data_IF_050063337274
#
_entry.id   IF_050063337274
#
_cell.length_a   1.000
_cell.length_b   1.000
_cell.length_c   1.000
_cell.angle_alpha   90.00
_cell.angle_beta   90.00
_cell.angle_gamma   90.00
#
_symmetry.space_group_name_H-M   'P 1'
#
loop_
_entity.id
_entity.type
_entity.pdbx_description
1 polymer ?
#
# COMPACT_ATOMS: atom_id res chain seq x y z
N UNK A 1 15.67 -2.46 -0.49
CA UNK A 1 14.28 -2.32 0.37
C UNK A 1 13.24 -2.74 -0.27
N UNK A 2 11.89 -3.30 -0.02
CA UNK A 2 10.65 -3.73 -0.48
C UNK A 2 9.14 -2.66 0.10
N UNK A 3 8.93 -1.91 -0.91
CA UNK A 3 7.61 -1.04 -0.30
C UNK A 3 6.48 -1.09 -0.52
N UNK A 4 5.69 -1.60 0.17
CA UNK A 4 4.44 -1.65 -0.40
C UNK A 4 3.43 -0.05 0.02
N UNK A 5 2.96 0.32 -1.28
CA UNK A 5 2.13 1.42 -0.87
C UNK A 5 0.45 1.08 -1.19
N UNK A 6 -0.45 1.21 0.16
CA UNK A 6 -1.80 1.10 -0.36
C UNK A 6 -2.46 2.49 -0.83
N UNK A 7 -3.64 2.36 -1.56
CA UNK A 7 -4.24 3.52 -1.73
C UNK A 7 -5.36 2.50 -2.91
N UNK A 8 -6.58 2.56 -2.38
CA UNK A 8 -8.09 2.02 -3.10
C UNK A 8 -8.25 3.14 -4.09
N UNK A 9 -8.67 4.11 -3.92
CA UNK A 9 -9.49 5.28 -4.28
C UNK A 9 -9.42 6.41 -3.27
N UNK A 10 -10.62 7.31 -3.51
CA UNK A 10 -11.33 7.85 -5.40
C UNK A 10 -10.25 8.02 -6.21
N UNK A 11 -10.78 8.79 -7.30
CA UNK A 11 -9.93 8.90 -8.44
C UNK A 11 -9.28 10.57 -7.85
N UNK A 12 -9.82 11.55 -7.37
CA UNK A 12 -9.25 13.15 -7.03
C UNK A 12 -8.31 12.43 -6.18
N UNK A 13 -8.25 11.84 -4.89
CA UNK A 13 -6.93 11.36 -4.22
C UNK A 13 -5.84 10.51 -4.82
N UNK A 14 -6.37 9.85 -5.85
CA UNK A 14 -5.25 9.02 -6.62
C UNK A 14 -4.61 9.75 -7.29
N UNK A 15 -5.07 10.88 -7.89
CA UNK A 15 -3.92 12.18 -8.93
C UNK A 15 -3.01 12.71 -7.81
N UNK A 16 -3.38 13.04 -6.14
CA UNK A 16 -2.49 13.60 -5.59
C UNK A 16 -1.80 12.70 -4.69
N UNK A 17 -2.59 11.64 -4.61
CA UNK A 17 -1.15 10.28 -4.35
C UNK A 17 0.14 10.57 -5.26
N UNK A 18 -0.13 10.64 -6.90
CA UNK A 18 1.11 10.29 -7.67
C UNK A 18 2.25 11.76 -7.15
N UNK A 19 1.96 12.45 -6.28
CA UNK A 19 3.20 13.32 -5.89
C UNK A 19 3.59 13.01 -4.44
N UNK A 20 3.08 11.82 -3.73
CA UNK A 20 3.23 11.27 -2.33
C UNK A 20 4.28 9.97 -3.26
N UNK A 21 3.95 9.27 -4.05
CA UNK A 21 4.70 8.33 -4.80
C UNK A 21 5.89 8.67 -5.33
N UNK A 22 6.32 9.97 -6.33
CA UNK A 22 7.13 10.61 -6.79
C UNK A 22 8.11 11.08 -5.60
N UNK A 23 8.16 11.24 -4.50
CA UNK A 23 8.67 11.87 -3.56
C UNK A 23 9.37 10.21 -3.10
N UNK A 24 8.10 9.20 -2.51
CA UNK A 24 9.08 8.02 -2.03
C UNK A 24 10.17 7.51 -3.23
N UNK A 25 9.48 7.40 -4.41
CA UNK A 25 10.47 6.65 -5.28
C UNK A 25 12.04 7.35 -5.34
N UNK A 26 11.81 9.19 -5.35
CA UNK A 26 12.91 9.90 -5.27
C UNK A 26 13.98 9.63 -3.79
N UNK A 27 13.29 8.98 -2.92
CA UNK A 27 13.90 9.00 -1.55
C UNK A 27 14.69 7.34 -1.07
N UNK A 28 13.50 6.24 -2.11
CA UNK A 28 14.17 5.32 -2.48
C UNK A 28 14.50 4.42 -4.08
N UNK A 29 15.63 5.13 -4.26
CA UNK A 29 15.29 5.22 -6.00
C UNK A 29 15.75 3.68 -6.17
N UNK A 30 16.32 2.45 -5.20
CA UNK A 30 16.97 1.67 -6.14
C UNK A 30 15.90 0.22 -5.37
N UNK A 31 15.01 0.61 -4.50
CA UNK A 31 13.71 -0.22 -3.64
C UNK A 31 12.50 -0.95 -4.71
N UNK A 32 12.36 -1.55 -4.37
CA UNK A 32 10.80 -2.29 -5.10
C UNK A 32 9.70 -1.75 -4.79
N UNK A 33 9.17 -0.98 -5.24
CA UNK A 33 8.23 -0.46 -4.87
C UNK A 33 6.73 -0.79 -5.64
N UNK A 34 5.86 -1.31 -4.78
CA UNK A 34 4.46 -1.91 -5.46
C UNK A 34 3.17 -1.06 -4.36
N UNK A 35 2.51 -1.38 -5.35
CA UNK A 35 1.31 -0.45 -4.96
C UNK A 35 0.14 -1.84 -5.32
N UNK A 36 -0.87 -1.27 -3.94
CA UNK A 36 -2.25 -2.09 -3.87
C UNK A 36 -3.29 -1.14 -4.36
N UNK A 37 -4.16 -1.55 -5.23
CA UNK A 37 -5.08 -0.79 -4.71
C UNK A 37 -6.36 -1.64 -5.94
N UNK A 38 -7.29 -1.06 -6.30
CA UNK A 38 -8.51 -1.36 -6.62
C UNK A 38 -8.33 -2.06 -8.26
N UNK A 39 -8.95 -2.88 -9.37
CA UNK A 39 -8.61 -3.53 -10.14
C UNK A 39 -9.10 -2.16 -10.99
N UNK A 40 -10.37 -1.54 -10.71
CA UNK A 40 -10.84 -1.05 -11.58
C UNK A 40 -10.21 0.42 -12.11
N UNK A 41 -9.03 0.52 -11.04
CA UNK A 41 -7.89 2.40 -11.24
C UNK A 41 -6.93 1.38 -11.87
N UNK A 42 -6.69 0.54 -11.72
CA UNK A 42 -5.49 -0.22 -12.59
C UNK A 42 -4.50 0.33 -13.73
N UNK A 43 -5.59 1.23 -14.14
CA UNK A 43 -5.45 1.28 -15.82
C UNK A 43 -4.83 2.79 -15.51
N UNK A 44 -4.72 3.49 -14.16
CA UNK A 44 -4.30 4.64 -14.16
C UNK A 44 -3.37 5.07 -13.81
N UNK A 45 -2.72 3.78 -13.19
CA UNK A 45 -1.16 3.60 -12.62
C UNK A 45 -0.18 2.61 -13.40
N UNK A 46 -0.73 2.13 -14.11
CA UNK A 46 -0.02 1.06 -15.31
C UNK A 46 1.26 1.78 -15.75
N UNK A 47 1.30 3.02 -16.23
CA UNK A 47 2.05 3.76 -16.66
C UNK A 47 3.13 4.47 -16.02
N UNK A 48 2.83 4.91 -14.69
CA UNK A 48 2.96 5.57 -13.35
C UNK A 48 5.07 5.00 -13.43
N UNK A 49 5.92 5.94 -13.64
CA UNK A 49 7.02 5.49 -13.76
C UNK A 49 7.75 5.14 -12.03
N UNK A 50 7.03 5.81 -11.17
CA UNK A 50 7.65 5.77 -10.08
C UNK A 50 7.24 4.29 -8.94
N UNK A 51 6.19 2.91 -9.69
CA UNK A 51 5.89 2.24 -9.03
C UNK A 51 6.51 0.91 -10.43
N UNK A 52 6.88 -0.20 -9.38
CA UNK A 52 7.77 -1.10 -10.69
C UNK A 52 6.29 -2.15 -10.83
N UNK A 53 5.37 -1.94 -9.55
CA UNK A 53 4.53 -3.66 -9.76
C UNK A 53 3.15 -2.78 -8.91
N UNK A 54 1.62 -3.28 -9.85
CA UNK A 54 0.85 -3.19 -9.43
C UNK A 54 0.24 -4.06 -8.92
N UNK A 55 -0.45 -4.06 -8.01
CA UNK A 55 -1.43 -5.15 -7.32
C UNK A 55 -2.54 -4.94 -6.95
N UNK A 56 -3.90 -5.81 -6.81
CA UNK A 56 -5.07 -5.46 -6.80
C UNK A 56 -5.65 -6.43 -5.64
N UNK A 57 -6.55 -5.18 -4.73
CA UNK A 57 -7.65 -5.68 -3.82
C UNK A 57 -8.79 -5.31 -4.10
N UNK A 58 -9.48 -6.27 -4.36
CA UNK A 58 -11.01 -5.38 -4.66
C UNK A 58 -11.83 -5.44 -3.78
N UNK A 59 -11.52 -5.50 -2.45
CA UNK A 59 -12.50 -4.67 -1.21
C UNK A 59 -13.52 -6.13 -1.08
N UNK A 60 -12.98 -7.37 -1.20
CA UNK A 60 -13.45 -8.60 -0.58
C UNK A 60 -14.51 -8.70 0.87
N UNK A 61 -14.50 -9.29 1.41
CA UNK A 61 -14.89 -9.36 2.72
C UNK A 61 -13.53 -9.24 3.63
N UNK A 62 -13.47 -8.61 4.53
CA UNK A 62 -12.16 -7.78 5.11
C UNK A 62 -11.10 -8.84 5.61
N UNK A 63 -11.68 -10.45 6.02
CA UNK A 63 -10.65 -11.57 6.39
C UNK A 63 -10.06 -12.00 5.49
N UNK A 64 -10.70 -11.95 4.07
CA UNK A 64 -10.09 -12.37 3.02
C UNK A 64 -8.92 -11.52 2.47
N UNK A 65 -9.21 -10.22 2.50
CA UNK A 65 -8.48 -8.82 1.71
C UNK A 65 -7.21 -8.72 3.30
N UNK A 66 -7.21 -9.31 3.75
CA UNK A 66 -6.49 -9.75 5.07
C UNK A 66 -5.41 -10.38 4.79
N UNK A 67 -5.80 -11.76 4.62
CA UNK A 67 -5.44 -12.97 4.06
C UNK A 67 -4.40 -12.56 2.92
N UNK A 68 -5.06 -12.44 1.97
CA UNK A 68 -4.67 -11.71 0.67
C UNK A 68 -3.22 -11.14 1.05
N UNK A 69 -3.61 -9.50 1.80
CA UNK A 69 -2.06 -8.75 2.27
C UNK A 69 -1.10 -9.34 3.11
N UNK A 70 -1.85 -10.15 4.01
CA UNK A 70 -0.35 -10.69 4.39
C UNK A 70 0.07 -12.08 3.60
N UNK A 71 -0.33 -12.49 2.77
CA UNK A 71 0.53 -13.14 1.26
C UNK A 71 1.59 -12.66 0.54
N UNK A 72 0.77 -11.50 0.39
CA UNK A 72 1.82 -10.08 0.04
C UNK A 72 2.68 -9.92 0.32
N UNK A 73 3.00 -9.11 1.80
CA UNK A 73 4.07 -9.00 2.45
C UNK A 73 4.41 -10.39 2.90
N UNK A 74 4.25 -11.66 2.74
CA UNK A 74 5.17 -12.72 2.56
C UNK A 74 5.61 -13.02 1.49
N UNK A 75 5.26 -13.08 0.29
CA UNK A 75 5.98 -13.48 -0.75
C UNK A 75 7.00 -12.18 -1.41
N UNK A 76 6.51 -11.73 -1.68
CA UNK A 76 7.74 -9.90 -1.74
C UNK A 76 8.45 -9.36 -0.75
N UNK A 77 8.52 -10.25 0.38
CA UNK A 77 9.29 -9.88 1.24
C UNK A 77 9.20 -8.18 1.75
N UNK A 78 8.37 -7.28 2.13
CA UNK A 78 7.67 -6.07 2.18
C UNK A 78 8.76 -5.83 3.54
N UNK A 79 9.29 -5.00 3.67
CA UNK A 79 9.42 -4.19 4.84
C UNK A 79 8.98 -3.19 5.07
N UNK A 80 8.17 -2.05 4.59
CA UNK A 80 7.29 -1.25 4.59
C UNK A 80 6.50 -0.54 4.39
N UNK A 81 5.01 -0.49 4.79
CA UNK A 81 4.02 -0.72 4.17
C UNK A 81 3.41 1.03 4.38
N UNK A 82 3.26 1.80 3.49
CA UNK A 82 2.81 3.49 3.34
C UNK A 82 1.34 3.07 3.14
N UNK A 83 0.38 3.16 3.90
CA UNK A 83 -1.21 3.64 3.77
C UNK A 83 -1.16 4.91 3.59
N UNK A 84 -1.63 5.16 2.29
CA UNK A 84 -2.29 6.78 1.79
C UNK A 84 -4.01 6.64 1.57
N UNK A 85 -4.07 5.53 2.05
CA UNK A 85 -6.02 5.41 1.62
C UNK A 85 -6.49 6.37 3.30
N UNK A 86 -5.73 5.65 4.37
CA UNK A 86 -6.03 6.31 5.64
C UNK A 86 -7.77 5.67 6.15
N UNK A 87 -8.08 4.48 5.87
CA UNK A 87 -9.63 4.23 6.00
C UNK A 87 -9.66 3.64 7.36
N UNK A 88 -10.90 3.55 7.47
CA UNK A 88 -11.07 2.19 8.94
C UNK A 88 -10.96 1.02 7.95
N UNK A 89 -11.15 0.69 6.82
CA UNK A 89 -10.67 -0.83 5.83
C UNK A 89 -8.92 -1.14 6.44
N UNK A 90 -8.58 -0.19 5.98
CA UNK A 90 -6.68 -0.20 5.84
C UNK A 90 -6.29 0.23 7.62
N UNK A 91 -7.14 0.38 8.12
CA UNK A 91 -6.97 0.60 9.66
C UNK A 91 -6.48 -0.87 10.12
N UNK A 92 -7.71 -1.44 9.91
CA UNK A 92 -7.90 -2.95 10.43
C UNK A 92 -7.04 -3.64 9.66
N UNK A 93 -6.41 -3.22 8.07
CA UNK A 93 -5.42 -4.37 8.04
C UNK A 93 -4.08 -3.74 8.41
N UNK A 94 -3.69 -2.15 9.09
CA UNK A 94 -2.14 -2.19 9.88
C UNK A 94 -2.55 -2.59 10.95
N UNK A 95 -3.62 -3.03 11.94
CA UNK A 95 -3.47 -3.61 12.83
C UNK A 95 -3.40 -5.18 12.95
N UNK A 96 -3.82 -6.09 11.64
CA UNK A 96 -3.35 -7.21 11.57
C UNK A 96 -1.82 -7.18 11.03
N UNK A 97 -1.50 -6.28 10.50
CA UNK A 97 0.31 -6.21 9.76
C UNK A 97 1.09 -6.34 11.17
N UNK A 98 0.64 -5.81 12.33
CA UNK A 98 1.32 -5.07 13.24
C UNK A 98 1.11 -6.43 14.25
N UNK A 99 0.88 -7.48 14.20
CA UNK A 99 0.69 -8.44 15.04
C UNK A 99 1.12 -9.71 14.25
N UNK A 100 0.68 -9.93 13.02
CA UNK A 100 1.59 -10.88 12.09
C UNK A 100 2.73 -10.97 11.32
N UNK A 101 3.31 -9.61 11.04
CA UNK A 101 4.06 -9.56 10.47
C UNK A 101 5.51 -8.73 11.12
N UNK A 102 6.55 -8.69 10.61
CA UNK A 102 8.04 -7.74 11.42
C UNK A 102 8.25 -6.26 10.64
N UNK A 103 6.93 -5.81 9.55
CA UNK A 103 7.08 -4.68 8.66
C UNK A 103 6.67 -3.67 9.20
N UNK A 104 7.47 -2.16 8.90
CA UNK A 104 7.08 -0.93 9.51
C UNK A 104 5.56 -1.12 8.66
N UNK A 105 4.96 0.31 8.96
CA UNK A 105 4.09 0.61 8.98
C UNK A 105 3.96 2.17 8.93
N UNK A 106 3.77 3.29 7.68
CA UNK A 106 3.39 4.70 7.69
C UNK A 106 1.97 4.80 7.16
N UNK A 107 1.42 5.49 8.64
CA UNK A 107 0.27 5.65 8.20
C UNK A 107 -0.09 7.14 8.94
N UNK A 108 -1.26 7.73 8.83
CA UNK A 108 -1.45 9.07 9.79
C UNK A 108 -3.11 8.29 10.76
N UNK A 109 -2.99 6.87 10.87
CA UNK A 109 -4.27 6.41 11.57
C UNK A 109 -3.05 5.70 12.53
N UNK A 110 -4.02 4.95 13.54
CA UNK A 110 -3.62 4.59 15.00
C UNK A 110 -2.44 3.58 15.08
N UNK A 111 -2.64 2.91 14.19
CA UNK A 111 -1.27 1.69 13.88
C UNK A 111 0.04 1.79 13.55
N UNK A 112 0.27 3.33 13.54
CA UNK A 112 1.29 3.76 12.50
C UNK A 112 2.73 3.53 13.02
N UNK A 113 4.19 3.13 12.45
CA UNK A 113 5.15 3.03 13.08
C UNK A 113 5.69 4.55 12.98
N UNK A 114 5.08 5.45 12.51
CA UNK A 114 5.27 6.83 11.96
C UNK A 114 4.27 7.77 11.98
N UNK A 115 4.42 8.00 13.15
CA UNK A 115 3.01 10.03 13.14
C UNK A 115 4.08 11.32 12.81
#
# INVERSE_FOLDING_TARGET
MNILIIKHGSLGDLIVSFGAMKTLRANYPNSNIYLLTQSNYKKIFINLPYVDKILTDNRLAIFRSVKNLLNIIKEKKINLVIDLQNSTRTEIYNFFLKIFTKCKISSARKFSSYK
#
